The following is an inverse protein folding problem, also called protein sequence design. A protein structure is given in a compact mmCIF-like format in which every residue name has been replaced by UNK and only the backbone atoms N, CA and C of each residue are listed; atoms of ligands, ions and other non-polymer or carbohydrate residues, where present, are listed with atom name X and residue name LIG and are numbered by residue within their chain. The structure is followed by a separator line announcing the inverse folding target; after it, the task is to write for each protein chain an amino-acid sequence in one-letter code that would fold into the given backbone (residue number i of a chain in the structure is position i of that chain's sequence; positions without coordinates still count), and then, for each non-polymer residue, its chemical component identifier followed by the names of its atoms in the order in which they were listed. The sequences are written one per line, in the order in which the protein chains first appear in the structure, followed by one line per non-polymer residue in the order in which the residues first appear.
data_IF_736398562644
#
_entry.id   IF_736398562644
#
_cell.length_a   1.000
_cell.length_b   1.000
_cell.length_c   1.000
_cell.angle_alpha   90.00
_cell.angle_beta   90.00
_cell.angle_gamma   90.00
#
_symmetry.space_group_name_H-M   'P 1'
#
loop_
_entity.id
_entity.type
_entity.pdbx_description
1 polymer ?
#
# COMPACT_ATOMS: atom_id res chain seq x y z
N UNK A 1 -5.83 14.24 -13.26
CA UNK A 1 -5.32 13.08 -13.61
C UNK A 1 -6.75 11.73 -13.67
N UNK A 2 -6.57 10.83 -14.70
CA UNK A 2 -7.16 9.15 -14.59
C UNK A 2 -6.67 8.96 -13.00
N UNK A 3 -8.02 8.41 -12.96
CA UNK A 3 -8.03 7.39 -11.41
C UNK A 3 -8.21 5.91 -12.22
N UNK A 4 -8.83 6.01 -13.45
CA UNK A 4 -9.34 4.48 -13.97
C UNK A 4 -8.80 4.59 -15.42
N UNK A 5 -8.86 3.78 -15.88
CA UNK A 5 -8.08 3.32 -17.21
C UNK A 5 -8.82 2.13 -17.63
N UNK A 6 -9.42 1.43 -18.87
CA UNK A 6 -9.58 0.18 -19.22
C UNK A 6 -10.13 -0.93 -17.97
N UNK A 7 -10.66 -0.46 -17.25
CA UNK A 7 -10.76 -1.58 -16.10
C UNK A 7 -9.79 -1.08 -15.10
N UNK A 8 -8.49 -0.99 -15.24
CA UNK A 8 -7.57 -0.50 -14.62
C UNK A 8 -7.80 0.51 -13.33
N UNK A 9 -7.90 0.19 -12.42
CA UNK A 9 -7.64 1.04 -11.31
C UNK A 9 -6.40 1.87 -11.06
N UNK A 10 -5.72 2.92 -11.52
CA UNK A 10 -4.36 3.67 -11.46
C UNK A 10 -4.24 3.94 -9.70
N UNK A 11 -3.42 2.79 -9.65
CA UNK A 11 -2.53 3.11 -8.01
C UNK A 11 -1.72 4.35 -7.59
N UNK A 12 -0.54 4.76 -8.58
CA UNK A 12 0.40 5.57 -8.96
C UNK A 12 0.85 6.16 -10.25
N UNK A 13 0.76 7.02 -10.21
CA UNK A 13 1.74 7.52 -12.10
C UNK A 13 2.26 8.59 -11.78
N UNK A 14 3.16 8.63 -12.60
CA UNK A 14 4.03 10.10 -12.46
C UNK A 14 4.17 10.26 -13.73
N UNK A 15 3.93 11.68 -14.29
CA UNK A 15 4.23 12.26 -15.63
C UNK A 15 5.65 13.28 -15.52
N UNK A 16 6.49 13.50 -16.65
CA UNK A 16 7.76 15.07 -16.15
C UNK A 16 8.11 15.20 -17.51
N UNK A 17 8.32 16.12 -17.81
CA UNK A 17 8.26 17.19 -19.26
C UNK A 17 10.32 16.53 -19.29
N UNK A 18 10.45 15.85 -20.67
CA UNK A 18 11.78 16.02 -21.27
C UNK A 18 11.70 16.21 -22.59
N UNK A 19 12.56 17.15 -22.92
CA UNK A 19 12.79 17.48 -24.73
C UNK A 19 10.93 17.92 -25.10
N UNK A 20 10.44 18.95 -24.61
CA UNK A 20 9.23 19.58 -24.92
C UNK A 20 7.95 18.71 -24.98
N UNK A 21 8.50 17.41 -24.67
CA UNK A 21 7.18 16.28 -24.23
C UNK A 21 7.46 15.34 -23.02
N UNK A 22 5.75 15.52 -22.34
CA UNK A 22 5.33 15.00 -21.34
C UNK A 22 5.22 13.48 -21.40
N UNK A 23 6.40 12.68 -20.95
CA UNK A 23 6.06 11.22 -20.88
C UNK A 23 5.56 10.55 -19.42
N UNK A 24 5.33 9.56 -19.16
CA UNK A 24 5.06 9.29 -17.83
C UNK A 24 5.06 7.10 -17.50
N UNK A 25 4.59 7.04 -16.25
CA UNK A 25 4.84 5.76 -15.75
C UNK A 25 3.55 5.79 -14.74
N UNK A 26 2.69 4.38 -14.83
CA UNK A 26 1.57 4.31 -14.36
C UNK A 26 1.85 2.66 -13.25
N UNK A 27 1.30 2.37 -12.69
CA UNK A 27 1.01 1.37 -12.12
C UNK A 27 -0.57 1.47 -11.15
N UNK A 28 -0.81 0.27 -11.98
CA UNK A 28 -2.18 -0.49 -12.08
C UNK A 28 -2.91 -1.54 -11.04
N UNK A 29 -4.11 -1.62 -10.19
CA UNK A 29 -4.61 -3.16 -10.48
C UNK A 29 -6.12 -3.19 -10.72
N UNK A 30 -6.37 -4.24 -10.71
CA UNK A 30 -7.47 -4.62 -11.44
C UNK A 30 -8.00 -6.39 -10.94
N UNK A 31 -9.13 -6.08 -9.56
CA UNK A 31 -9.01 -7.89 -9.27
C UNK A 31 -7.96 -8.69 -8.66
N UNK A 32 -6.72 -7.92 -8.46
CA UNK A 32 -5.56 -8.91 -7.37
C UNK A 32 -4.48 -8.98 -8.65
N UNK A 33 -4.69 -8.83 -9.94
CA UNK A 33 -3.87 -8.78 -10.96
C UNK A 33 -3.23 -7.24 -10.89
N UNK A 34 -2.11 -7.15 -11.39
CA UNK A 34 -1.23 -5.80 -11.38
C UNK A 34 -0.31 -5.81 -12.50
N UNK A 35 -0.43 -4.29 -12.95
CA UNK A 35 0.34 -4.00 -14.39
C UNK A 35 1.02 -2.42 -13.79
N UNK A 36 1.92 -2.92 -14.59
CA UNK A 36 2.97 -1.42 -15.02
C UNK A 36 3.05 -1.07 -16.39
N UNK A 37 3.24 0.35 -16.48
CA UNK A 37 3.71 0.64 -17.66
C UNK A 37 3.93 2.30 -18.16
N UNK A 38 4.08 2.32 -19.65
CA UNK A 38 4.23 3.61 -19.72
C UNK A 38 2.96 4.61 -20.23
N UNK A 39 3.11 5.46 -20.31
CA UNK A 39 1.93 6.45 -21.08
C UNK A 39 2.60 6.74 -22.04
N UNK A 40 1.44 7.63 -22.76
CA UNK A 40 2.30 8.28 -24.35
C UNK A 40 2.85 9.82 -23.90
N UNK A 41 4.17 9.66 -24.54
CA UNK A 41 4.75 11.37 -24.74
C UNK A 41 3.44 12.20 -25.08
N UNK A 42 3.46 13.24 -24.54
CA UNK A 42 2.35 14.31 -24.91
C UNK A 42 3.00 15.79 -25.03
N UNK A 43 2.65 16.82 -25.82
CA UNK A 43 3.05 18.16 -25.87
C UNK A 43 2.45 18.85 -24.87
N UNK A 44 1.50 18.25 -24.20
CA UNK A 44 0.99 19.01 -23.14
C UNK A 44 0.93 18.42 -21.93
N UNK A 45 0.99 18.77 -21.01
CA UNK A 45 1.03 18.66 -19.49
C UNK A 45 0.06 18.11 -18.94
N UNK A 46 -1.28 18.76 -19.36
CA UNK A 46 -2.88 18.21 -19.18
C UNK A 46 -3.31 17.02 -19.79
N UNK A 47 -2.74 16.45 -21.31
CA UNK A 47 -2.98 15.33 -21.46
C UNK A 47 -2.33 14.30 -20.57
N UNK A 48 -3.05 13.45 -19.95
CA UNK A 48 -2.55 12.28 -18.75
C UNK A 48 -1.92 10.97 -19.19
N UNK A 49 -1.67 10.57 -20.99
CA UNK A 49 -1.20 10.03 -22.18
C UNK A 49 -1.55 8.98 -22.24
N UNK A 50 -3.08 8.39 -21.40
CA UNK A 50 -3.95 7.15 -21.74
C UNK A 50 -4.39 7.63 -23.09
N UNK A 51 -4.48 6.59 -24.16
CA UNK A 51 -5.75 6.38 -25.03
C UNK A 51 -6.49 5.92 -25.42
N UNK A 52 -7.71 5.45 -26.01
CA UNK A 52 -8.52 4.98 -26.15
C UNK A 52 -7.68 3.75 -26.60
N UNK A 53 -7.14 4.18 -27.64
CA UNK A 53 -6.14 3.11 -28.94
C UNK A 53 -5.24 2.61 -28.51
N UNK A 54 -4.68 2.80 -27.13
CA UNK A 54 -3.73 2.27 -26.49
C UNK A 54 -2.09 2.09 -27.68
N UNK A 55 -1.20 2.55 -26.63
CA UNK A 55 -0.32 1.54 -26.75
C UNK A 55 0.30 1.56 -25.18
N UNK A 56 -0.49 0.64 -24.81
CA UNK A 56 -0.10 0.10 -23.58
C UNK A 56 1.36 -1.07 -23.88
N UNK A 57 1.61 -1.04 -25.10
CA UNK A 57 2.78 -1.68 -25.89
C UNK A 57 4.01 -2.10 -24.59
N UNK A 58 4.07 -1.30 -24.52
CA UNK A 58 5.42 -1.63 -22.65
C UNK A 58 4.45 -1.37 -21.63
N UNK A 59 3.49 -2.10 -21.52
CA UNK A 59 2.79 -2.70 -20.08
C UNK A 59 3.23 -4.19 -19.73
N UNK A 60 3.56 -4.54 -18.83
CA UNK A 60 4.10 -5.74 -18.53
C UNK A 60 2.96 -6.14 -17.29
N UNK A 61 2.52 -6.81 -17.39
CA UNK A 61 0.99 -7.66 -16.44
C UNK A 61 2.05 -8.94 -15.55
N UNK A 62 0.87 -8.54 -14.53
CA UNK A 62 1.11 -9.43 -13.11
C UNK A 62 -0.22 -10.21 -12.99
N UNK A 63 -0.61 -11.28 -13.28
CA UNK A 63 -1.67 -11.64 -13.40
C UNK A 63 -1.68 -13.37 -13.03
N UNK A 64 -0.39 -13.82 -13.21
CA UNK A 64 -0.39 -15.46 -12.94
C UNK A 64 -1.41 -15.78 -11.36
N UNK A 65 -2.40 -16.84 -12.10
CA UNK A 65 -3.34 -17.39 -10.77
C UNK A 65 -2.44 -18.35 -9.75
N UNK A 66 -1.14 -18.34 -10.07
CA UNK A 66 -0.78 -19.18 -9.29
C UNK A 66 0.26 -18.21 -7.82
N UNK A 67 0.37 -16.85 -8.28
CA UNK A 67 0.82 -16.58 -7.35
C UNK A 67 -0.04 -15.27 -6.83
N UNK A 68 0.25 -14.87 -5.21
CA UNK A 68 -0.20 -14.45 -4.68
C UNK A 68 0.05 -12.59 -4.89
N UNK A 69 -0.98 -12.02 -4.77
CA UNK A 69 -1.08 -10.48 -4.75
C UNK A 69 0.05 -9.80 -4.69
N UNK A 70 0.23 -10.18 -3.31
CA UNK A 70 1.02 -8.87 -3.01
C UNK A 70 2.69 -9.56 -3.60
N UNK A 71 3.04 -10.56 -3.85
CA UNK A 71 3.88 -10.61 -4.92
C UNK A 71 3.64 -10.32 -6.56
N UNK A 72 2.75 -10.16 -7.18
CA UNK A 72 2.09 -9.45 -8.28
C UNK A 72 2.76 -8.09 -8.23
N UNK A 73 2.08 -7.57 -7.17
CA UNK A 73 2.01 -5.86 -6.37
C UNK A 73 3.85 -5.57 -6.59
N UNK A 74 4.22 -6.63 -5.49
CA UNK A 74 5.57 -6.15 -5.31
C UNK A 74 6.53 -6.35 -6.97
N UNK A 75 6.55 -7.51 -7.92
CA UNK A 75 6.62 -7.26 -9.01
C UNK A 75 6.83 -6.12 -10.24
N UNK A 76 5.20 -5.78 -10.37
CA UNK A 76 4.72 -4.77 -10.64
C UNK A 76 5.74 -3.28 -10.12
N UNK A 77 5.45 -2.94 -9.26
CA UNK A 77 6.41 -1.85 -8.23
C UNK A 77 7.90 -1.72 -9.13
N UNK A 78 8.70 -2.84 -9.02
CA UNK A 78 9.72 -3.29 -9.57
C UNK A 78 10.29 -2.58 -11.01
N UNK A 79 9.21 -3.44 -11.97
CA UNK A 79 9.01 -2.74 -13.37
C UNK A 79 8.41 -1.23 -13.39
N UNK A 80 7.50 -0.65 -12.82
CA UNK A 80 7.19 0.52 -12.71
C UNK A 80 8.38 1.36 -12.40
N UNK A 81 9.09 1.15 -11.66
CA UNK A 81 10.63 2.08 -11.05
C UNK A 81 11.78 1.36 -12.27
N UNK A 82 11.64 0.05 -13.30
CA UNK A 82 12.45 -0.01 -14.51
C UNK A 82 12.35 1.07 -15.56
N UNK A 83 10.61 1.32 -15.27
CA UNK A 83 10.26 1.90 -16.64
C UNK A 83 10.29 3.65 -16.07
N UNK A 84 10.72 3.83 -14.90
CA UNK A 84 10.56 4.83 -14.55
C UNK A 84 11.82 5.88 -14.91
N UNK A 85 12.46 4.60 -14.75
CA UNK A 85 14.00 5.10 -14.72
C UNK A 85 14.44 5.46 -16.66
N UNK A 86 13.78 5.12 -17.30
CA UNK A 86 13.63 4.74 -19.00
C UNK A 86 12.79 5.83 -19.39
N UNK A 87 11.20 6.26 -18.79
CA UNK A 87 10.53 6.88 -19.80
C UNK A 87 10.37 8.46 -19.34
N UNK A 88 10.09 8.44 -18.03
CA UNK A 88 10.13 9.77 -17.70
C UNK A 88 11.47 10.67 -16.44
N UNK A 89 12.76 9.96 -16.30
CA UNK A 89 13.31 10.24 -15.63
C UNK A 89 13.01 10.45 -14.19
N UNK A 90 11.88 10.22 -13.62
CA UNK A 90 11.40 10.65 -12.85
C UNK A 90 11.79 9.89 -11.18
N UNK A 91 12.93 8.98 -11.76
CA UNK A 91 13.15 8.22 -10.90
C UNK A 91 14.28 8.78 -9.86
N UNK A 92 13.68 8.59 -8.60
CA UNK A 92 14.66 8.56 -6.93
C UNK A 92 13.82 7.86 -6.07
N UNK A 93 14.80 7.81 -5.31
CA UNK A 93 14.55 6.84 -3.39
C UNK A 93 13.36 7.10 -3.33
N UNK A 94 12.58 8.78 -3.26
CA UNK A 94 11.28 9.28 -2.89
C UNK A 94 10.17 8.96 -3.53
N UNK A 95 10.34 8.72 -4.71
CA UNK A 95 9.42 8.33 -6.19
C UNK A 95 9.13 6.21 -5.28
N UNK A 96 9.93 5.65 -5.38
CA UNK A 96 10.04 4.33 -4.85
C UNK A 96 9.32 4.35 -3.60
N UNK A 97 9.92 5.21 -2.70
CA UNK A 97 8.82 5.11 -1.26
C UNK A 97 7.42 5.39 -1.55
N UNK A 98 6.99 6.66 -2.10
CA UNK A 98 5.82 6.81 -2.37
C UNK A 98 4.81 6.10 -3.12
N UNK A 99 5.68 5.07 -4.27
CA UNK A 99 4.93 4.15 -5.35
C UNK A 99 4.59 3.26 -4.15
N UNK A 100 5.39 2.87 -3.15
CA UNK A 100 5.04 1.56 -2.43
C UNK A 100 3.94 1.86 -1.31
N UNK A 101 4.01 3.29 -1.22
CA UNK A 101 2.79 4.08 0.25
C UNK A 101 1.27 4.29 -0.59
N UNK A 102 1.58 4.31 -1.77
CA UNK A 102 0.26 4.31 -2.59
C UNK A 102 -0.19 2.50 -2.60
N UNK A 103 0.30 1.62 -2.93
CA UNK A 103 0.07 0.60 -3.09
C UNK A 103 -0.46 0.01 -1.02
N UNK A 104 0.34 0.38 -0.41
CA UNK A 104 -0.24 0.16 0.78
C UNK A 104 -2.02 0.91 1.28
N UNK A 105 -1.35 2.12 0.73
CA UNK A 105 -2.88 3.33 0.91
C UNK A 105 -4.45 2.35 -0.03
N UNK A 106 -4.22 2.03 -1.25
CA UNK A 106 -4.87 1.32 -1.91
C UNK A 106 -5.32 0.09 -1.49
N UNK A 107 -4.44 -0.64 -0.81
CA UNK A 107 -5.00 -1.78 -0.04
C UNK A 107 -5.38 -1.92 1.22
N UNK A 108 -5.44 -0.52 2.06
CA UNK A 108 -6.00 -0.12 3.26
C UNK A 108 -7.13 -0.08 3.14
N UNK A 109 -7.59 0.89 1.96
CA UNK A 109 -8.74 1.40 1.79
C UNK A 109 -9.92 0.40 1.34
N UNK A 110 -9.35 -0.73 0.70
CA UNK A 110 -9.99 -1.78 -0.30
C UNK A 110 -10.92 -2.37 0.43
N UNK A 111 -11.12 -2.68 1.60
CA UNK A 111 -12.66 -3.17 2.31
C UNK A 111 -12.89 -1.62 3.22
N UNK A 112 -14.05 -1.10 3.45
CA UNK A 112 -15.20 -0.04 4.01
C UNK A 112 -14.69 -0.16 5.28
N UNK A 113 -13.80 1.29 6.25
CA UNK A 113 -13.66 0.96 7.42
C UNK A 113 -14.59 1.82 8.13
N UNK A 114 -15.99 2.45 7.32
CA UNK A 114 -16.93 3.29 8.04
C UNK A 114 -17.25 3.24 9.34
N UNK A 115 -17.19 3.98 10.60
CA UNK A 115 -17.42 3.96 11.99
C UNK A 115 -16.43 2.39 12.59
N UNK A 116 -15.52 2.11 12.04
CA UNK A 116 -14.34 1.00 12.97
C UNK A 116 -13.83 1.77 13.57
N UNK A 117 -13.65 1.64 14.90
CA UNK A 117 -13.07 2.07 15.88
C UNK A 117 -11.48 2.61 15.62
N UNK A 118 -11.47 3.43 16.14
CA UNK A 118 -9.65 3.75 16.20
C UNK A 118 -8.46 2.32 16.68
N UNK A 119 -7.50 2.38 16.10
CA UNK A 119 -6.62 1.00 15.95
C UNK A 119 -5.20 2.01 15.84
N UNK A 120 -4.26 1.20 16.74
CA UNK A 120 -2.49 1.04 17.10
C UNK A 120 -2.44 0.19 15.71
N UNK A 121 -1.29 0.27 15.44
CA UNK A 121 -0.11 -0.75 13.91
C UNK A 121 1.13 -1.16 14.82
N UNK A 122 1.37 -1.88 15.22
CA UNK A 122 3.04 -2.49 15.60
C UNK A 122 3.32 -3.65 14.92
N UNK A 123 5.17 -3.80 15.05
CA UNK A 123 5.75 -4.58 13.92
C UNK A 123 6.70 -4.97 15.79
N UNK A 124 6.82 -6.29 16.02
CA UNK A 124 7.80 -6.97 16.80
C UNK A 124 8.54 -7.74 16.01
N UNK A 125 10.12 -7.15 15.88
CA UNK A 125 11.40 -8.32 15.40
C UNK A 125 11.53 -8.84 16.41
N UNK A 126 11.56 -10.46 16.47
CA UNK A 126 12.54 -11.09 17.63
C UNK A 126 14.30 -10.90 17.29
N UNK A 127 14.79 -10.76 18.84
CA UNK A 127 16.20 -11.17 18.96
C UNK A 127 16.44 -9.32 19.29
N UNK A 128 16.00 -8.42 18.64
CA UNK A 128 16.47 -7.03 19.21
C UNK A 128 15.88 -7.04 20.48
N UNK A 129 16.41 -6.70 21.74
CA UNK A 129 15.32 -6.31 23.28
C UNK A 129 14.46 -5.08 22.90
N UNK A 130 13.00 -5.33 22.84
CA UNK A 130 11.89 -4.43 22.72
C UNK A 130 11.91 -3.38 21.81
N UNK A 131 12.41 -3.76 20.64
CA UNK A 131 12.08 -2.90 19.47
C UNK A 131 11.06 -3.31 18.73
N UNK A 132 9.52 -2.70 19.44
CA UNK A 132 8.44 -2.47 18.48
C UNK A 132 8.49 -1.39 17.70
N UNK A 133 8.47 -1.52 16.46
CA UNK A 133 8.69 -0.61 15.37
C UNK A 133 7.41 -0.40 15.53
N UNK A 134 6.59 0.58 15.58
CA UNK A 134 5.24 0.81 15.80
C UNK A 134 4.57 2.12 16.38
N UNK A 135 3.19 2.48 16.48
CA UNK A 135 2.58 3.37 17.20
C UNK A 135 1.71 2.97 17.98
N UNK A 136 2.05 2.85 19.78
CA UNK A 136 0.95 2.94 20.25
C UNK A 136 -0.46 4.17 20.18
N UNK A 137 -0.15 4.86 19.12
CA UNK A 137 -0.95 6.16 19.47
C UNK A 137 -2.27 5.00 18.11
N UNK A 138 -3.85 5.47 18.63
CA UNK A 138 -4.71 4.96 18.18
C UNK A 138 -4.05 6.11 16.87
N UNK A 139 -5.02 5.62 15.76
CA UNK A 139 -4.92 6.22 14.86
C UNK A 139 -6.38 6.06 13.60
N UNK A 140 -7.27 6.67 12.79
CA UNK A 140 -8.19 6.05 12.31
C UNK A 140 -8.06 4.63 11.67
N UNK A 141 -9.01 3.98 11.72
CA UNK A 141 -8.70 2.71 11.27
C UNK A 141 -7.68 1.99 9.72
N UNK A 142 -8.33 3.02 9.03
CA UNK A 142 -7.60 2.61 7.43
C UNK A 142 -6.17 3.52 7.66
N UNK A 143 -6.00 4.26 8.65
CA UNK A 143 -4.32 4.90 8.52
C UNK A 143 -3.65 3.65 9.31
N UNK A 144 -4.29 2.92 10.20
CA UNK A 144 -3.94 2.49 11.52
C UNK A 144 -3.19 0.96 10.34
N UNK A 145 -3.92 0.51 9.84
CA UNK A 145 -4.23 -0.22 8.44
C UNK A 145 -3.19 0.25 7.23
N UNK A 146 -2.63 1.27 6.78
CA UNK A 146 -1.73 1.44 6.09
C UNK A 146 -0.60 1.57 7.12
N UNK A 147 -0.40 1.53 8.15
CA UNK A 147 0.70 1.53 8.84
C UNK A 147 1.20 0.33 8.58
N UNK A 148 -0.07 -1.01 8.89
CA UNK A 148 0.63 -2.00 9.28
C UNK A 148 0.95 -3.02 7.65
N UNK A 149 0.38 -2.13 6.57
CA UNK A 149 0.98 -2.75 5.44
C UNK A 149 2.28 -1.99 5.26
N UNK A 150 2.32 -0.68 5.53
CA UNK A 150 4.16 -0.59 5.41
C UNK A 150 4.51 -1.14 6.46
N UNK A 151 4.81 -1.56 7.52
CA UNK A 151 5.32 -2.35 8.27
C UNK A 151 5.94 -3.44 7.85
N UNK A 152 4.87 -4.12 7.14
CA UNK A 152 5.13 -5.56 6.30
C UNK A 152 6.10 -5.46 5.33
N UNK A 153 5.30 -4.36 4.37
CA UNK A 153 6.92 -4.56 3.36
C UNK A 153 7.82 -3.41 3.67
N UNK A 154 8.14 -3.17 4.60
CA UNK A 154 9.27 -2.74 5.36
C UNK A 154 10.37 -3.94 6.14
N UNK A 155 9.40 -4.76 6.12
CA UNK A 155 10.11 -6.01 7.11
C UNK A 155 10.96 -6.79 5.85
N UNK A 156 12.68 -6.63 6.31
CA UNK A 156 13.56 -7.29 5.74
C UNK A 156 13.17 -8.89 5.76
N UNK A 157 12.41 -9.76 6.38
CA UNK A 157 12.43 -11.14 6.56
C UNK A 157 10.56 -11.20 5.52
N UNK A 158 9.78 -10.01 5.86
CA UNK A 158 8.85 -10.29 4.47
C UNK A 158 9.16 -9.63 3.22
N UNK A 159 10.55 -9.39 2.96
CA UNK A 159 11.43 -8.89 1.38
C UNK A 159 11.91 -10.19 0.90
N UNK A 160 12.47 -11.20 2.34
CA UNK A 160 13.07 -12.30 1.84
C UNK A 160 12.31 -13.50 1.48
N UNK A 161 11.32 -13.45 2.54
CA UNK A 161 10.05 -14.53 1.81
C UNK A 161 9.81 -13.93 0.43
N UNK A 162 9.81 -13.24 -0.48
CA UNK A 162 9.36 -13.18 -1.13
C UNK A 162 10.51 -13.69 -2.59
N UNK A 163 11.53 -13.50 -2.22
CA UNK A 163 12.95 -14.05 -2.81
C UNK A 163 12.62 -16.11 -2.45
N UNK A 164 11.48 -16.62 -2.04
CA UNK A 164 11.11 -17.87 -1.54
C UNK A 164 10.52 -18.34 -2.92
N UNK A 165 10.80 -19.37 -3.49
CA UNK A 165 9.51 -19.70 -4.44
C UNK A 165 8.37 -20.08 -4.05
N UNK A 166 7.95 -20.77 -2.65
CA UNK A 166 6.86 -21.40 -2.16
C UNK A 166 6.25 -20.53 -1.67
N UNK A 167 6.71 -19.23 -1.22
CA UNK A 167 6.61 -18.54 -0.51
C UNK A 167 5.32 -17.33 -1.19
N UNK A 168 5.85 -17.13 -2.78
CA UNK A 168 5.05 -16.72 -3.66
C UNK A 168 3.82 -17.18 -4.31
N UNK A 169 3.30 -17.98 -3.83
CA UNK A 169 2.29 -19.03 -4.13
C UNK A 169 1.13 -18.68 -3.53
N UNK A 170 -0.08 -18.95 -4.10
CA UNK A 170 -1.21 -18.88 -3.06
C UNK A 170 -1.60 -19.96 -2.29
N UNK A 171 -2.08 -19.36 -0.98
CA UNK A 171 -2.12 -20.25 0.24
C UNK A 171 -1.06 -20.13 1.09
N UNK A 172 0.37 -19.95 0.77
CA UNK A 172 1.54 -19.67 1.74
C UNK A 172 1.05 -19.09 3.26
N UNK A 173 2.03 -19.15 3.71
CA UNK A 173 2.23 -18.21 5.10
C UNK A 173 2.02 -16.66 4.77
N UNK A 174 2.49 -16.25 3.42
CA UNK A 174 2.44 -15.23 3.53
C UNK A 174 1.87 -14.41 2.73
N UNK A 175 1.35 -15.02 1.68
CA UNK A 175 -0.15 -14.84 0.77
C UNK A 175 -1.17 -14.70 2.08
N UNK A 176 -1.30 -15.82 3.14
CA UNK A 176 -2.44 -15.60 4.20
C UNK A 176 -2.48 -14.50 4.86
N UNK A 177 -1.08 -14.09 4.94
CA UNK A 177 -0.67 -12.84 6.13
C UNK A 177 -1.14 -11.84 5.32
N UNK A 178 -0.62 -11.59 4.24
CA UNK A 178 -1.17 -10.47 3.53
C UNK A 178 -2.89 -9.99 2.99
N UNK A 179 -3.26 -11.59 3.14
CA UNK A 179 -4.83 -11.64 2.62
C UNK A 179 -5.41 -10.97 4.46
N UNK A 180 -4.87 -11.65 4.97
CA UNK A 180 -5.66 -10.96 6.57
C UNK A 180 -5.58 -9.72 7.11
N UNK A 181 -4.26 -9.09 6.58
CA UNK A 181 -4.09 -7.98 6.38
C UNK A 181 -5.19 -6.54 5.88
N UNK A 182 -4.88 -6.95 4.47
CA UNK A 182 -5.65 -6.41 3.35
C UNK A 182 -7.39 -6.30 3.93
N UNK A 183 -7.52 -7.96 4.25
CA UNK A 183 -9.19 -7.82 4.30
C UNK A 183 -10.09 -7.71 6.30
N UNK A 184 -8.80 -7.02 6.73
CA UNK A 184 -8.80 -6.57 7.91
C UNK A 184 -10.14 -5.81 8.23
N UNK A 185 -10.84 -6.33 9.26
CA UNK A 185 -12.11 -4.51 9.41
C UNK A 185 -11.68 -4.65 11.02
N UNK A 186 -11.35 -4.69 11.67
CA UNK A 186 -10.62 -5.13 12.87
C UNK A 186 -9.25 -5.19 13.71
N UNK A 187 -9.06 -6.08 14.84
CA UNK A 187 -7.83 -6.22 15.21
C UNK A 187 -7.55 -7.34 14.28
N UNK A 188 -6.27 -7.46 14.36
CA UNK A 188 -5.82 -8.40 13.94
C UNK A 188 -4.31 -8.96 14.51
N UNK A 189 -3.84 -10.19 14.92
CA UNK A 189 -2.29 -10.30 14.78
C UNK A 189 -1.88 -11.49 13.56
N UNK A 190 -1.14 -11.35 12.81
CA UNK A 190 -0.24 -12.16 11.99
C UNK A 190 1.07 -11.83 12.11
N UNK A 191 2.38 -13.36 11.79
CA UNK A 191 3.28 -13.30 11.54
C UNK A 191 4.05 -14.06 10.56
N UNK A 192 4.79 -13.04 10.13
CA UNK A 192 5.68 -13.48 8.77
C UNK A 192 7.17 -14.11 9.05
N UNK A 193 7.43 -15.12 9.28
CA UNK A 193 8.66 -15.70 9.82
C UNK A 193 8.47 -15.40 10.71
N UNK A 194 9.68 -14.89 11.57
CA UNK A 194 10.21 -14.87 12.99
C UNK A 194 9.32 -13.17 13.50
N UNK A 195 8.85 -12.18 12.67
CA UNK A 195 8.43 -10.66 12.71
C UNK A 195 6.51 -11.15 12.88
N UNK A 196 6.64 -10.53 13.88
CA UNK A 196 4.57 -10.36 14.21
C UNK A 196 4.51 -8.47 13.93
N UNK A 197 3.00 -8.62 13.38
CA UNK A 197 2.52 -7.99 12.88
C UNK A 197 1.05 -7.64 13.50
N UNK A 198 0.65 -6.31 14.22
CA UNK A 198 -0.65 -6.35 14.86
C UNK A 198 -1.29 -5.14 14.61
N UNK A 199 -2.66 -4.99 14.46
CA UNK A 199 -3.61 -4.12 14.44
C UNK A 199 -4.52 -4.78 16.08
N UNK A 200 -4.87 -3.31 16.63
CA UNK A 200 -5.60 -3.53 18.21
C UNK A 200 -6.12 -2.06 18.62
N UNK A 201 -7.32 -2.39 19.06
CA UNK A 201 -7.43 -1.18 19.65
C UNK A 201 -6.87 -0.47 21.01
N UNK A 202 -5.81 -1.27 21.24
CA UNK A 202 -5.11 -0.47 22.57
C UNK A 202 -4.00 0.30 22.31
N UNK A 203 -3.93 1.34 22.86
CA UNK A 203 -3.19 2.56 22.51
C UNK A 203 -3.40 3.84 23.32
N UNK A 204 -2.95 5.04 22.58
CA UNK A 204 -3.73 6.13 23.50
C UNK A 204 -3.65 7.18 22.09
N UNK A 205 -5.02 8.16 22.35
CA UNK A 205 -4.60 8.96 21.00
C UNK A 205 -3.79 10.32 21.53
N UNK A 206 -2.96 10.44 20.46
CA UNK A 206 -2.11 11.62 20.33
C UNK A 206 -2.44 12.56 20.27
N UNK A 207 -2.98 12.99 20.99
CA UNK A 207 -3.16 14.84 20.83
C UNK A 207 -2.43 15.98 21.12
N UNK A 208 -1.16 15.08 20.51
CA UNK A 208 0.06 16.38 20.78
C UNK A 208 0.10 16.71 19.21
N UNK A 209 0.07 15.77 18.34
CA UNK A 209 0.31 16.25 16.29
C UNK A 209 -1.29 16.39 16.42
N UNK A 210 -0.62 17.78 15.55
CA UNK A 210 -1.85 18.63 14.99
C UNK A 210 -2.85 17.90 13.93
N UNK A 211 -2.22 17.39 13.12
CA UNK A 211 -3.20 16.34 12.26
C UNK A 211 -3.93 15.31 12.58
N UNK A 212 -3.61 15.00 13.70
CA UNK A 212 -4.80 14.15 14.10
C UNK A 212 -6.13 15.06 15.48
N UNK A 213 -5.50 16.34 15.27
CA UNK A 213 -6.76 16.70 16.18
C UNK A 213 -8.21 16.86 15.41
N UNK A 214 -7.93 16.65 14.00
CA UNK A 214 -8.72 17.66 13.06
C UNK A 214 -9.77 16.60 12.65
N UNK A 215 -9.12 15.47 12.41
CA UNK A 215 -9.64 13.96 11.92
C UNK A 215 -10.62 13.41 12.94
N UNK A 216 -12.06 13.15 11.75
CA UNK A 216 -13.15 12.49 13.41
C UNK A 216 -12.71 11.15 13.61
N UNK A 217 -13.02 11.21 14.83
CA UNK A 217 -12.30 9.61 15.36
C UNK A 217 -13.19 8.73 15.95
N UNK A 218 -13.35 7.49 15.41
CA UNK A 218 -14.20 6.28 15.91
C UNK A 218 -13.76 6.02 17.68
N UNK A 219 -14.65 6.03 18.73
CA UNK A 219 -14.49 5.84 20.20
C UNK A 219 -14.11 4.42 20.03
N UNK A 220 -13.45 4.07 21.34
CA UNK A 220 -12.63 3.22 21.79
C UNK A 220 -14.01 1.98 22.08
N UNK A 221 -14.22 0.69 21.98
CA UNK A 221 -15.60 -0.49 21.60
C UNK A 221 -15.48 -0.36 22.75
N UNK A 222 -14.96 -0.22 24.00
CA UNK A 222 -15.29 -0.28 25.61
C UNK A 222 -15.59 1.22 26.29
N UNK A 223 -15.74 2.37 25.48
CA UNK A 223 -15.81 3.98 25.56
C UNK A 223 -17.69 3.71 25.44
N UNK A 224 -18.20 3.67 26.97
CA UNK A 224 -19.73 3.66 26.47
C UNK A 224 -20.22 4.93 26.03
N UNK A 225 -20.94 5.01 25.10
CA UNK A 225 -21.27 7.15 24.93
C UNK A 225 -22.21 7.31 26.08
N UNK A 226 -21.64 8.15 26.68
CA UNK A 226 -22.34 8.43 27.61
C UNK A 226 -21.60 9.28 29.10
N UNK A 227 -20.45 8.48 29.04
CA UNK A 227 -19.24 9.17 29.98
C UNK A 227 -18.55 10.70 29.95
N UNK A 228 -19.10 11.71 29.84
CA UNK A 228 -18.28 12.68 29.87
C UNK A 228 -17.80 12.68 31.39
N UNK A 229 -16.12 12.55 31.32
CA UNK A 229 -15.40 12.87 32.82
C UNK A 229 -15.65 14.09 32.90
N UNK A 230 -15.73 14.42 34.34
CA UNK A 230 -15.75 15.47 34.63
C UNK A 230 -14.46 16.45 34.82
#
# INVERSE_FOLDING_TARGET
MRTEVKGWRIVHQCRTERGGLFDGVFLGERDGEWIAGRQFPTQSRYADGFSDNGDWRYATYYDSPSQQEAYRAWRALREYVSLSKNAANCWDPLFIHAAGQAIDRYWAHRVPLNGVADMSAAWVVPGLTGDANGSTDLLPAAEAKYWLLQYLRGSCEVGDSFRRPQLRKIGSALHKAYQAVIEAAGPLNVSVSDDRFSLSFDGSYNYRDDRWRRVARNPHPDRKPGLRGN
#
